data_IF_146177113970
#
_entry.id   IF_146177113970
#
_cell.length_a   1.000
_cell.length_b   1.000
_cell.length_c   1.000
_cell.angle_alpha   90.00
_cell.angle_beta   90.00
_cell.angle_gamma   90.00
#
_symmetry.space_group_name_H-M   'P 1'
#
loop_
_entity.id
_entity.type
_entity.pdbx_description
1 polymer ?
#
# COMPACT_ATOMS: atom_id res chain seq x y z
N UNK A 1 -2.76 24.18 28.39
CA UNK A 1 -3.08 24.60 27.10
C UNK A 1 -1.65 24.42 26.17
N UNK A 2 -0.66 25.45 26.93
CA UNK A 2 1.02 25.03 26.58
C UNK A 2 1.51 23.55 26.08
N UNK A 3 1.18 22.86 26.40
CA UNK A 3 1.60 21.33 26.68
C UNK A 3 1.23 20.89 24.84
N UNK A 4 0.27 21.28 24.94
CA UNK A 4 -0.49 20.78 23.55
C UNK A 4 0.46 21.78 22.10
N UNK A 5 0.47 23.22 22.70
CA UNK A 5 1.15 23.76 21.75
C UNK A 5 2.41 23.60 21.56
N UNK A 6 2.87 22.75 22.56
CA UNK A 6 4.48 22.40 22.76
C UNK A 6 4.68 21.08 21.88
N UNK A 7 3.26 20.29 21.90
CA UNK A 7 2.79 19.09 21.32
C UNK A 7 3.09 19.19 19.35
N UNK A 8 2.58 20.15 19.14
CA UNK A 8 1.83 20.14 17.72
C UNK A 8 3.04 20.79 16.90
N UNK A 9 4.33 20.95 17.27
CA UNK A 9 5.44 21.36 16.00
C UNK A 9 5.63 19.12 16.11
N UNK A 10 5.82 18.32 16.43
CA UNK A 10 6.00 17.40 16.65
C UNK A 10 5.15 16.41 15.67
N UNK A 11 3.88 16.72 16.16
CA UNK A 11 2.67 15.75 15.39
C UNK A 11 2.55 16.43 14.00
N UNK A 12 3.09 17.34 13.88
CA UNK A 12 3.17 17.45 12.33
C UNK A 12 4.41 17.60 11.63
N UNK A 13 5.19 17.39 12.18
CA UNK A 13 6.53 15.81 11.46
C UNK A 13 6.79 15.23 11.49
N UNK A 14 5.08 14.32 12.71
CA UNK A 14 4.67 12.88 12.24
C UNK A 14 3.80 13.00 11.49
N UNK A 15 2.89 14.03 10.82
CA UNK A 15 1.66 13.55 10.16
C UNK A 15 2.85 13.83 8.39
N UNK A 16 3.40 14.95 8.45
CA UNK A 16 4.04 15.02 7.24
C UNK A 16 4.76 13.50 6.98
N UNK A 17 5.95 12.84 8.00
CA UNK A 17 5.98 11.69 7.66
C UNK A 17 5.42 10.99 7.19
N UNK A 18 4.11 10.69 7.93
CA UNK A 18 2.85 10.30 7.36
C UNK A 18 2.35 9.66 6.29
N UNK A 19 2.00 11.62 5.77
CA UNK A 19 1.36 11.47 4.57
C UNK A 19 3.19 11.39 3.10
N UNK A 20 3.86 11.07 3.44
CA UNK A 20 4.72 11.35 2.32
C UNK A 20 4.87 9.66 2.10
N UNK A 21 5.05 8.79 3.26
CA UNK A 21 4.91 7.45 3.20
C UNK A 21 3.65 7.12 2.59
N UNK A 22 2.78 7.97 3.05
CA UNK A 22 1.44 6.82 2.25
C UNK A 22 1.28 7.27 0.85
N UNK A 23 1.69 8.26 0.77
CA UNK A 23 1.49 9.34 -1.23
C UNK A 23 3.08 7.94 -1.75
N UNK A 24 3.91 7.73 -1.02
CA UNK A 24 4.86 6.60 -1.99
C UNK A 24 4.06 4.92 -2.08
N UNK A 25 3.40 4.94 -1.20
CA UNK A 25 3.06 3.61 -0.54
C UNK A 25 1.99 3.29 -1.61
N UNK A 26 0.83 4.37 -1.80
CA UNK A 26 -0.37 4.15 -2.88
C UNK A 26 0.09 4.44 -4.18
N UNK A 27 1.36 5.13 -4.94
CA UNK A 27 2.17 5.14 -6.20
C UNK A 27 2.32 3.78 -6.58
N UNK A 28 3.35 3.29 -5.69
CA UNK A 28 3.98 1.70 -5.82
C UNK A 28 2.85 0.73 -6.12
N UNK A 29 2.18 0.84 -4.85
CA UNK A 29 0.70 -0.46 -4.58
C UNK A 29 -0.39 -0.29 -5.84
N UNK A 30 -0.52 0.95 -6.68
CA UNK A 30 -1.21 0.94 -7.31
C UNK A 30 -0.94 0.41 -9.01
N UNK A 31 0.78 0.66 -9.16
CA UNK A 31 1.43 0.47 -10.38
C UNK A 31 1.36 -0.98 -10.65
N UNK A 32 2.08 -2.01 -9.09
CA UNK A 32 1.77 -3.23 -8.71
C UNK A 32 0.48 -3.68 -9.00
N UNK A 33 -0.25 -3.43 -8.21
CA UNK A 33 -1.93 -3.48 -8.57
C UNK A 33 -1.88 -4.07 -9.47
N UNK A 34 -2.04 -2.52 -10.74
CA UNK A 34 -2.11 -2.52 -12.04
C UNK A 34 -1.56 -3.48 -12.85
N UNK A 35 -0.21 -3.87 -13.11
CA UNK A 35 0.28 -5.16 -13.44
C UNK A 35 -0.49 -5.88 -13.08
N UNK A 36 -0.51 -6.80 -12.03
CA UNK A 36 -0.95 -7.71 -11.57
C UNK A 36 -2.42 -8.32 -12.11
N UNK A 37 -3.03 -7.21 -11.58
CA UNK A 37 -4.19 -6.59 -12.85
C UNK A 37 -4.83 -7.15 -14.08
N UNK A 38 -3.64 -6.70 -14.80
CA UNK A 38 -3.21 -7.31 -16.27
C UNK A 38 -2.65 -7.96 -16.60
N UNK A 39 -2.11 -8.91 -15.84
CA UNK A 39 -1.76 -10.29 -16.19
C UNK A 39 -3.04 -11.50 -15.05
N UNK A 40 -3.67 -10.89 -14.79
CA UNK A 40 -5.15 -11.91 -14.36
C UNK A 40 -6.16 -11.66 -15.23
N UNK A 41 -5.76 -10.78 -16.39
CA UNK A 41 -6.64 -10.70 -17.19
C UNK A 41 -6.36 -11.25 -18.58
N UNK A 42 -4.57 -11.33 -18.45
CA UNK A 42 -4.24 -12.48 -19.90
C UNK A 42 -5.16 -13.47 -20.15
N UNK A 43 -5.02 -13.98 -21.12
CA UNK A 43 -5.61 -15.62 -21.83
C UNK A 43 -4.82 -16.47 -21.46
N UNK A 44 -3.52 -16.18 -20.99
CA UNK A 44 -2.70 -17.11 -20.77
C UNK A 44 -2.08 -17.97 -19.44
N UNK A 45 -2.82 -18.78 -18.81
CA UNK A 45 -3.50 -19.68 -18.03
C UNK A 45 -2.22 -19.25 -16.97
N UNK A 46 -0.99 -19.59 -17.62
CA UNK A 46 0.07 -19.32 -16.75
C UNK A 46 0.05 -18.23 -15.87
N UNK A 47 0.07 -16.83 -16.78
CA UNK A 47 0.52 -15.57 -16.16
C UNK A 47 -1.15 -15.46 -15.15
N UNK A 48 -2.18 -15.60 -15.75
CA UNK A 48 -3.64 -15.47 -14.95
C UNK A 48 -3.25 -16.28 -13.15
N UNK A 49 -2.47 -17.28 -13.59
CA UNK A 49 -2.66 -18.08 -12.08
C UNK A 49 -1.84 -18.21 -11.17
N UNK A 50 -0.84 -17.36 -11.87
CA UNK A 50 0.57 -16.47 -11.40
C UNK A 50 -0.27 -15.11 -10.21
N UNK A 51 -1.03 -14.19 -11.17
CA UNK A 51 -1.83 -13.23 -10.63
C UNK A 51 -2.44 -13.75 -9.35
N UNK A 52 -3.47 -14.56 -9.39
CA UNK A 52 -3.82 -15.33 -8.88
C UNK A 52 -3.25 -15.64 -7.11
N UNK A 53 -2.20 -15.88 -7.55
CA UNK A 53 -1.78 -16.70 -6.32
C UNK A 53 -0.92 -15.43 -5.53
N UNK A 54 -0.63 -14.12 -6.37
CA UNK A 54 -0.29 -12.73 -5.22
C UNK A 54 -1.41 -12.30 -5.23
N UNK A 55 -2.22 -12.08 -5.79
CA UNK A 55 -3.49 -11.41 -5.16
C UNK A 55 -4.33 -12.51 -3.87
N UNK A 56 -4.08 -13.51 -4.05
CA UNK A 56 -5.08 -14.20 -2.89
C UNK A 56 -3.74 -14.37 -1.52
N UNK A 57 -2.62 -14.68 -1.96
CA UNK A 57 -1.68 -14.32 -0.85
C UNK A 57 -1.83 -13.13 -0.32
N UNK A 58 -1.92 -11.52 -0.90
CA UNK A 58 -1.49 -10.29 -0.22
C UNK A 58 -2.95 -10.00 0.63
N UNK A 59 -4.33 -10.33 -0.29
CA UNK A 59 -5.78 -10.16 0.44
C UNK A 59 -6.15 -11.49 1.53
N UNK A 60 -5.29 -12.66 1.30
CA UNK A 60 -5.72 -14.05 2.08
C UNK A 60 -4.75 -13.85 3.80
N UNK A 61 -3.99 -13.18 3.49
CA UNK A 61 -2.69 -13.21 4.81
C UNK A 61 -2.90 -11.98 5.88
N UNK A 62 -3.06 -12.12 6.70
CA UNK A 62 -3.75 -10.90 7.87
C UNK A 62 -2.13 -10.34 7.78
N UNK A 63 -2.25 -9.27 7.54
CA UNK A 63 -1.72 -8.24 7.82
C UNK A 63 -1.57 -8.32 9.19
N UNK A 64 -0.92 -8.68 10.59
CA UNK A 64 -0.76 -8.51 11.63
C UNK A 64 -0.12 -7.61 11.95
N UNK A 65 -0.96 -6.60 12.81
CA UNK A 65 -0.83 -5.69 13.30
C UNK A 65 -0.30 -6.15 14.94
#
# INVERSE_FOLDING_TARGET
>A
MEAILNALPYLLEGLKVTIYIFVIAIILGFIIGLVVALLRLSPVKVLNWVAKIFIDAIRGTPILV
#
